data_IF_882868425308
#
_entry.id   IF_882868425308
#
_cell.length_a   1.000
_cell.length_b   1.000
_cell.length_c   1.000
_cell.angle_alpha   90.00
_cell.angle_beta   90.00
_cell.angle_gamma   90.00
#
_symmetry.space_group_name_H-M   'P 1'
#
loop_
_entity.id
_entity.type
_entity.pdbx_description
1 polymer ?
#
# COMPACT_ATOMS: atom_id res chain seq x y z
N UNK A 1 -35.91 63.19 24.40
CA UNK A 1 -35.22 62.47 23.95
C UNK A 1 -34.36 61.74 24.39
N UNK A 2 -35.37 60.80 25.29
CA UNK A 2 -34.81 59.80 25.59
C UNK A 2 -34.99 58.35 24.90
N UNK A 3 -35.34 58.58 23.41
CA UNK A 3 -35.98 57.19 22.92
C UNK A 3 -34.92 56.89 22.05
N UNK A 4 -33.75 57.59 21.81
CA UNK A 4 -32.64 57.58 20.21
C UNK A 4 -31.71 56.46 21.01
N UNK A 5 -31.14 56.47 22.27
CA UNK A 5 -30.22 55.56 22.88
C UNK A 5 -30.82 54.07 23.07
N UNK A 6 -31.89 53.83 23.05
CA UNK A 6 -32.11 52.20 23.07
C UNK A 6 -31.90 51.89 21.45
N UNK A 7 -32.47 52.66 20.14
CA UNK A 7 -32.40 52.05 19.16
C UNK A 7 -31.22 51.79 18.60
N UNK A 8 -29.78 52.58 19.26
CA UNK A 8 -28.62 52.71 18.70
C UNK A 8 -27.80 51.70 19.69
N UNK A 9 -28.11 51.41 20.72
CA UNK A 9 -27.94 50.18 22.01
C UNK A 9 -28.60 48.95 21.03
N UNK A 10 -29.59 48.37 20.52
CA UNK A 10 -29.76 47.66 19.92
C UNK A 10 -29.48 47.02 18.16
N UNK A 11 -28.93 48.28 17.94
CA UNK A 11 -28.45 48.35 16.75
C UNK A 11 -26.84 47.60 16.44
N UNK A 12 -26.33 48.15 17.68
CA UNK A 12 -25.24 47.66 18.32
C UNK A 12 -24.80 45.99 18.22
N UNK A 13 -26.12 46.14 18.86
CA UNK A 13 -25.93 44.32 19.69
C UNK A 13 -26.76 43.33 18.26
N UNK A 14 -27.23 44.20 17.62
CA UNK A 14 -27.53 43.53 16.46
C UNK A 14 -26.39 42.96 14.93
N UNK A 15 -25.23 44.01 15.02
CA UNK A 15 -24.39 44.39 14.30
C UNK A 15 -23.44 43.47 14.79
N UNK A 16 -22.95 43.71 16.10
CA UNK A 16 -22.44 42.26 17.03
C UNK A 16 -22.68 40.81 16.64
N UNK A 17 -23.70 40.46 17.10
CA UNK A 17 -23.93 39.18 16.43
C UNK A 17 -24.22 39.19 15.26
N UNK A 18 -24.39 39.68 13.99
CA UNK A 18 -24.18 39.21 12.57
C UNK A 18 -22.28 38.92 12.44
N UNK A 19 -22.10 39.73 13.36
CA UNK A 19 -19.89 40.02 13.05
C UNK A 19 -19.86 38.73 13.57
N UNK A 20 -20.42 38.56 14.34
CA UNK A 20 -19.61 37.35 15.33
C UNK A 20 -19.97 36.08 14.67
N UNK A 21 -21.31 35.99 13.81
CA UNK A 21 -21.85 34.84 13.39
C UNK A 21 -20.60 34.99 11.72
N UNK A 22 -20.22 35.91 11.16
CA UNK A 22 -19.68 36.13 10.10
C UNK A 22 -18.34 35.38 10.46
N UNK A 23 -17.22 35.73 11.45
CA UNK A 23 -16.33 35.10 11.71
C UNK A 23 -16.22 33.70 12.15
N UNK A 24 -17.41 33.22 12.62
CA UNK A 24 -17.32 31.81 13.22
C UNK A 24 -17.95 31.10 11.75
N UNK A 25 -18.22 31.79 11.05
CA UNK A 25 -18.35 30.90 9.53
C UNK A 25 -17.08 30.83 8.62
N UNK A 26 -15.92 31.97 9.21
CA UNK A 26 -15.05 32.40 7.93
C UNK A 26 -14.02 30.99 9.10
N UNK A 27 -14.06 31.57 9.86
CA UNK A 27 -13.56 30.39 10.68
C UNK A 27 -14.03 28.32 10.25
N UNK A 28 -14.92 28.36 9.95
CA UNK A 28 -15.49 26.91 10.38
C UNK A 28 -14.78 26.77 8.65
N UNK A 29 -15.24 27.33 7.60
CA UNK A 29 -14.28 27.84 6.20
C UNK A 29 -13.09 27.69 6.37
N UNK A 30 -12.14 27.92 7.09
CA UNK A 30 -10.62 28.02 7.20
C UNK A 30 -10.11 26.51 7.63
N UNK A 31 -10.95 26.15 8.90
CA UNK A 31 -10.43 24.70 9.15
C UNK A 31 -11.03 23.81 8.23
N UNK A 32 -12.00 23.94 7.10
CA UNK A 32 -12.26 22.56 6.27
C UNK A 32 -11.40 22.72 5.56
N UNK A 33 -11.00 23.94 5.27
CA UNK A 33 -9.71 24.11 3.94
C UNK A 33 -8.40 23.72 4.14
N UNK A 34 -8.08 23.67 5.55
CA UNK A 34 -6.63 23.24 6.41
C UNK A 34 -6.94 21.63 6.23
N UNK A 35 -8.06 20.99 6.75
CA UNK A 35 -8.18 19.41 6.67
C UNK A 35 -8.00 19.16 5.35
N UNK A 36 -8.85 19.91 4.41
CA UNK A 36 -8.77 19.53 2.83
C UNK A 36 -7.39 19.37 2.36
N UNK A 37 -6.79 20.63 2.66
CA UNK A 37 -5.09 20.18 2.04
C UNK A 37 -4.70 19.61 2.63
N UNK A 38 -4.47 19.36 3.85
CA UNK A 38 -3.73 18.26 5.05
C UNK A 38 -4.00 16.79 4.08
N UNK A 39 -5.19 16.69 3.89
CA UNK A 39 -5.26 15.38 3.34
C UNK A 39 -5.13 14.94 1.79
N UNK A 40 -5.09 15.89 1.07
CA UNK A 40 -4.49 16.24 -0.61
C UNK A 40 -3.04 16.33 0.02
N UNK A 41 -2.64 16.64 0.37
CA UNK A 41 -1.02 16.55 0.62
C UNK A 41 -0.41 15.40 1.35
N UNK A 42 -0.94 14.85 2.25
CA UNK A 42 -0.61 13.37 3.08
C UNK A 42 -0.88 12.29 1.63
N UNK A 43 -1.95 12.72 1.00
CA UNK A 43 -2.05 11.27 -0.02
C UNK A 43 -1.18 11.42 -1.24
N UNK A 44 -0.95 12.98 -1.64
CA UNK A 44 -0.20 12.93 -2.68
C UNK A 44 1.53 12.56 -1.74
N UNK A 45 1.59 12.80 -1.20
CA UNK A 45 3.10 12.20 -0.39
C UNK A 45 3.17 11.04 -0.34
N UNK A 46 2.14 9.79 0.47
CA UNK A 46 1.96 8.47 0.27
C UNK A 46 2.08 8.14 -1.12
N UNK A 47 1.69 8.34 -2.20
CA UNK A 47 1.55 8.00 -3.82
C UNK A 47 3.09 8.27 -3.90
N UNK A 48 3.65 9.23 -3.68
CA UNK A 48 5.07 9.38 -4.07
C UNK A 48 6.22 8.58 -3.33
N UNK A 49 5.59 8.23 -2.41
CA UNK A 49 6.56 7.28 -1.42
C UNK A 49 6.47 5.67 -2.49
N UNK A 50 5.44 5.58 -2.43
CA UNK A 50 4.56 3.89 -3.17
C UNK A 50 5.08 3.94 -4.79
N UNK A 51 5.27 5.56 -5.29
CA UNK A 51 6.54 5.39 -6.46
C UNK A 51 7.83 5.43 -6.74
N UNK A 52 8.68 5.19 -5.53
CA UNK A 52 9.84 4.69 -4.96
C UNK A 52 9.67 2.80 -4.98
N UNK A 53 8.88 1.99 -5.75
CA UNK A 53 8.98 0.83 -5.79
C UNK A 53 10.43 0.63 -6.11
N UNK A 54 10.55 -0.77 -6.23
CA UNK A 54 11.77 -1.22 -6.54
C UNK A 54 11.48 -2.11 -7.81
N UNK A 55 12.05 -1.37 -9.16
CA UNK A 55 11.60 -1.60 -10.78
C UNK A 55 11.53 -2.89 -10.92
N UNK A 56 13.25 -3.52 -10.72
CA UNK A 56 13.41 -4.72 -10.79
C UNK A 56 12.84 -5.92 -10.46
N UNK A 57 12.55 -5.99 -8.64
CA UNK A 57 11.61 -6.54 -8.57
C UNK A 57 10.03 -6.94 -8.76
N UNK A 58 9.85 -5.29 -8.87
CA UNK A 58 8.42 -5.66 -9.84
C UNK A 58 8.49 -6.44 -10.98
N UNK A 59 8.94 -6.04 -11.78
CA UNK A 59 9.32 -6.38 -13.66
C UNK A 59 9.40 -7.91 -13.39
N UNK A 60 10.74 -8.36 -12.69
CA UNK A 60 11.08 -10.20 -12.86
C UNK A 60 9.79 -10.93 -11.97
N UNK A 61 9.56 -10.31 -11.02
CA UNK A 61 8.48 -11.30 -9.47
C UNK A 61 7.01 -10.84 -9.71
N UNK A 62 7.10 -9.51 -10.21
CA UNK A 62 5.54 -8.70 -9.79
C UNK A 62 5.50 -8.94 -8.33
N UNK A 63 6.51 -8.47 -7.69
CA UNK A 63 6.32 -7.90 -6.38
C UNK A 63 6.92 -6.57 -6.08
N UNK A 64 5.87 -6.35 -5.32
CA UNK A 64 5.28 -4.94 -5.00
C UNK A 64 6.39 -4.52 -3.60
N UNK A 65 7.55 -3.52 -3.50
CA UNK A 65 8.40 -3.27 -2.30
C UNK A 65 8.47 -2.22 -2.62
N UNK A 66 8.78 -1.25 -1.57
CA UNK A 66 9.51 0.33 -1.82
C UNK A 66 11.01 0.06 -1.26
N UNK A 67 11.68 0.60 -2.02
CA UNK A 67 13.27 0.47 -1.69
C UNK A 67 13.32 1.82 -0.85
N UNK A 68 13.60 1.05 0.61
CA UNK A 68 14.13 2.12 1.80
C UNK A 68 15.15 2.17 1.95
N UNK A 69 16.26 1.57 0.99
CA UNK A 69 17.78 1.78 0.76
C UNK A 69 18.45 3.18 0.44
N UNK A 70 17.93 3.70 -0.40
CA UNK A 70 18.19 5.24 -0.93
C UNK A 70 19.50 5.22 -1.23
N UNK A 71 20.18 3.55 -1.91
CA UNK A 71 21.60 4.10 -2.49
C UNK A 71 22.63 3.39 -1.10
N UNK A 72 21.89 3.51 -0.21
CA UNK A 72 22.71 2.99 1.07
C UNK A 72 22.50 1.47 1.86
N UNK A 73 23.66 1.12 2.47
CA UNK A 73 23.96 -0.25 2.23
C UNK A 73 22.75 -1.02 3.24
N UNK A 74 22.19 0.19 3.55
CA UNK A 74 20.97 -0.84 5.41
C UNK A 74 19.67 -0.22 4.31
N UNK A 75 18.72 -0.31 4.69
CA UNK A 75 17.56 0.01 4.13
C UNK A 75 16.77 0.41 6.03
N UNK A 76 16.37 1.72 5.92
CA UNK A 76 15.91 1.68 7.07
C UNK A 76 14.08 2.77 6.91
N UNK A 77 13.58 2.82 7.77
CA UNK A 77 12.33 2.95 8.06
C UNK A 77 12.32 4.85 7.73
N UNK A 78 13.52 5.18 8.65
CA UNK A 78 13.92 6.57 9.02
C UNK A 78 14.43 7.44 7.91
N UNK A 79 15.02 6.92 6.72
CA UNK A 79 15.07 7.34 5.34
C UNK A 79 13.23 7.83 4.73
N UNK A 80 12.71 6.86 4.80
CA UNK A 80 11.31 6.63 4.11
C UNK A 80 11.02 8.22 4.43
N UNK A 81 10.49 8.05 5.72
CA UNK A 81 9.94 9.00 6.51
C UNK A 81 10.87 10.02 6.30
N UNK A 82 12.02 10.90 5.98
CA UNK A 82 12.76 11.75 6.03
C UNK A 82 12.10 12.32 4.48
N UNK A 83 12.06 11.41 3.75
CA UNK A 83 11.82 11.57 2.16
C UNK A 83 10.11 11.57 2.01
N UNK A 84 8.99 11.29 2.96
CA UNK A 84 7.89 11.57 3.11
C UNK A 84 7.39 12.95 3.84
N UNK A 85 8.19 13.63 4.46
CA UNK A 85 8.61 14.28 5.03
C UNK A 85 9.08 15.66 4.13
N UNK A 86 9.96 15.59 3.15
CA UNK A 86 10.45 16.37 1.65
C UNK A 86 9.34 16.48 1.24
N UNK A 87 8.75 15.17 0.69
CA UNK A 87 7.17 15.41 -0.15
C UNK A 87 6.01 16.32 0.05
N UNK A 88 5.72 16.04 1.53
CA UNK A 88 4.95 17.20 1.90
C UNK A 88 5.16 17.93 2.39
N UNK A 89 6.38 18.14 2.60
CA UNK A 89 7.02 19.84 2.77
C UNK A 89 7.02 20.79 1.25
N UNK A 90 7.01 20.08 0.36
CA UNK A 90 7.48 20.38 -0.91
C UNK A 90 5.62 20.70 -1.46
N UNK A 91 4.96 20.01 -1.80
CA UNK A 91 3.34 20.13 -1.56
C UNK A 91 2.58 21.29 -0.78
N UNK A 92 3.24 21.36 0.23
CA UNK A 92 2.86 22.76 1.42
C UNK A 92 3.17 23.98 0.55
N UNK A 93 4.21 23.88 0.35
CA UNK A 93 5.27 25.26 -0.30
C UNK A 93 4.92 25.25 -1.90
N UNK A 94 3.92 26.13 -1.74
CA UNK A 94 3.55 26.93 -3.76
C UNK A 94 4.42 27.13 -3.86
N UNK A 95 5.67 27.74 -3.26
CA UNK A 95 7.11 28.48 -3.93
C UNK A 95 7.52 28.04 -5.37
N UNK A 96 6.68 26.70 -6.23
CA UNK A 96 7.29 26.23 -7.51
C UNK A 96 6.00 26.62 -9.10
N UNK A 97 5.12 26.99 -8.49
CA UNK A 97 3.44 27.05 -8.81
C UNK A 97 4.21 28.61 -9.69
N UNK A 98 4.60 28.66 -11.19
CA UNK A 98 5.00 29.09 -12.41
C UNK A 98 3.51 30.30 -12.73
N UNK A 99 2.84 30.08 -12.03
CA UNK A 99 1.58 31.02 -12.02
C UNK A 99 1.35 31.98 -11.20
N UNK A 100 1.97 33.43 -10.85
CA UNK A 100 1.33 34.83 -10.51
C UNK A 100 1.52 35.01 -9.24
N UNK A 101 2.91 35.35 -8.08
CA UNK A 101 3.15 35.51 -6.91
C UNK A 101 1.48 36.25 -6.37
N UNK A 102 0.54 36.89 -7.29
CA UNK A 102 -0.57 37.13 -6.82
C UNK A 102 -1.68 36.98 -6.46
N UNK A 103 -2.35 35.70 -7.54
CA UNK A 103 -3.47 34.93 -7.19
C UNK A 103 -2.81 33.97 -6.04
N UNK A 104 -2.23 32.93 -5.64
CA UNK A 104 -2.19 31.53 -4.64
C UNK A 104 -0.98 32.13 -3.96
N UNK A 105 -1.69 32.47 -2.32
CA UNK A 105 -1.15 33.07 -1.52
C UNK A 105 -1.38 32.13 -0.43
N UNK A 106 -0.21 31.72 0.19
CA UNK A 106 -0.37 30.42 1.10
C UNK A 106 -1.43 31.27 2.04
N UNK A 107 -2.78 30.29 2.42
CA UNK A 107 -3.33 31.20 3.01
C UNK A 107 -2.98 30.66 5.06
N UNK A 108 -2.74 29.08 4.91
CA UNK A 108 -2.60 28.10 5.82
C UNK A 108 -0.88 28.44 6.57
N UNK A 109 -0.38 28.34 5.82
CA UNK A 109 1.31 28.23 6.38
C UNK A 109 0.67 26.97 6.79
N UNK A 110 0.99 26.04 6.17
CA UNK A 110 0.89 24.47 6.90
C UNK A 110 2.56 24.15 6.66
N UNK A 111 2.95 22.98 7.49
CA UNK A 111 4.39 22.80 7.11
C UNK A 111 4.23 21.18 8.14
N UNK A 112 4.94 20.11 7.84
CA UNK A 112 5.03 18.70 8.19
C UNK A 112 6.00 18.79 9.08
N UNK A 113 5.43 18.24 10.33
CA UNK A 113 7.09 18.68 11.45
C UNK A 113 7.76 16.97 11.49
N UNK A 114 6.80 15.80 11.57
CA UNK A 114 7.39 14.77 11.84
C UNK A 114 6.23 14.17 10.64
N UNK A 115 7.08 13.20 10.13
CA UNK A 115 6.41 11.79 10.05
C UNK A 115 6.93 10.53 10.78
N UNK A 116 6.53 9.25 10.92
CA UNK A 116 6.32 8.44 12.00
C UNK A 116 5.72 7.01 11.37
N UNK A 117 6.38 6.15 10.89
CA UNK A 117 6.15 4.84 10.82
C UNK A 117 6.27 3.68 11.65
N UNK A 118 4.53 3.43 11.60
CA UNK A 118 3.98 2.63 13.08
C UNK A 118 4.60 1.24 13.10
N UNK A 119 4.58 1.17 11.46
CA UNK A 119 4.72 -0.50 11.19
C UNK A 119 5.58 -0.90 9.77
N UNK A 120 6.40 -1.38 9.46
CA UNK A 120 7.26 -1.91 8.39
C UNK A 120 7.61 -3.38 8.58
N UNK A 121 7.18 -3.93 7.25
CA UNK A 121 7.75 -5.43 7.09
C UNK A 121 8.97 -5.12 6.08
N UNK A 122 10.06 -5.58 6.45
CA UNK A 122 11.13 -5.97 5.43
C UNK A 122 11.03 -7.25 5.10
N UNK A 123 11.10 -6.97 3.72
CA UNK A 123 11.39 -8.71 2.45
C UNK A 123 12.04 -9.59 3.12
N UNK A 124 13.05 -9.37 4.13
CA UNK A 124 13.91 -10.11 4.70
C UNK A 124 13.70 -10.50 5.84
N UNK A 125 12.61 -10.10 6.36
CA UNK A 125 12.15 -10.13 7.80
C UNK A 125 11.86 -12.05 8.02
N UNK A 126 11.60 -12.53 9.27
CA UNK A 126 12.20 -14.15 9.24
C UNK A 126 12.29 -15.06 8.59
N UNK A 127 13.85 -15.26 7.99
CA UNK A 127 14.76 -15.53 6.99
C UNK A 127 13.33 -15.52 5.85
N UNK A 128 13.20 -14.27 5.32
CA UNK A 128 12.41 -14.17 4.57
C UNK A 128 11.02 -14.68 4.03
N UNK A 129 10.60 -15.07 4.97
CA UNK A 129 9.49 -15.48 5.08
C UNK A 129 8.12 -14.86 4.45
N UNK A 130 8.37 -13.14 4.44
CA UNK A 130 7.43 -12.04 4.17
C UNK A 130 7.41 -12.10 2.57
N UNK A 131 9.30 -12.36 2.23
CA UNK A 131 9.30 -12.60 0.58
C UNK A 131 8.27 -13.62 0.13
N UNK A 132 8.66 -14.69 0.60
CA UNK A 132 8.17 -16.28 0.32
C UNK A 132 6.94 -16.22 0.49
N UNK A 133 5.18 -15.08 0.92
CA UNK A 133 4.32 -15.33 1.26
C UNK A 133 4.41 -14.54 0.19
N UNK A 134 4.76 -13.17 -0.40
CA UNK A 134 4.57 -12.44 -0.80
C UNK A 134 4.54 -12.89 -2.55
N UNK A 135 5.96 -13.46 -2.73
CA UNK A 135 5.79 -14.82 -4.08
C UNK A 135 5.11 -15.76 -4.32
N UNK A 136 4.56 -16.46 -2.97
CA UNK A 136 3.17 -17.19 -2.98
C UNK A 136 1.83 -16.60 -3.83
N UNK A 137 1.87 -15.05 -3.09
CA UNK A 137 0.85 -14.76 -3.71
C UNK A 137 0.95 -13.96 -5.39
N UNK A 138 2.07 -13.64 -5.56
CA UNK A 138 1.96 -12.86 -7.01
C UNK A 138 1.99 -14.38 -7.80
N UNK A 139 2.11 -15.30 -7.09
CA UNK A 139 1.96 -17.15 -8.26
C UNK A 139 0.86 -17.68 -7.73
N UNK A 140 0.22 -16.61 -7.16
CA UNK A 140 -1.34 -17.44 -6.87
C UNK A 140 -2.20 -16.52 -8.25
N UNK A 141 -1.71 -14.97 -8.14
CA UNK A 141 -2.75 -14.12 -8.89
C UNK A 141 -2.52 -14.44 -10.56
N UNK A 142 -0.94 -14.51 -11.21
CA UNK A 142 -0.42 -15.02 -12.45
C UNK A 142 -0.83 -16.52 -12.84
N UNK A 143 -0.90 -17.34 -11.96
CA UNK A 143 -1.43 -19.05 -12.37
C UNK A 143 -2.82 -19.32 -12.38
N UNK A 144 -3.99 -18.33 -12.11
CA UNK A 144 -5.09 -18.66 -12.10
C UNK A 144 -5.74 -19.40 -10.90
N UNK A 145 -6.46 -18.64 -10.16
CA UNK A 145 -6.99 -18.74 -8.37
C UNK A 145 -7.19 -20.59 -8.49
N UNK A 146 -7.54 -21.48 -9.69
CA UNK A 146 -8.22 -22.82 -9.32
C UNK A 146 -7.05 -23.77 -9.07
N UNK A 147 -6.15 -23.95 -9.36
CA UNK A 147 -5.05 -24.82 -9.15
C UNK A 147 -4.32 -24.79 -7.83
N UNK A 148 -3.92 -23.35 -7.60
CA UNK A 148 -3.53 -23.27 -6.39
C UNK A 148 -4.48 -22.65 -4.40
N UNK A 149 -5.73 -23.20 -4.84
CA UNK A 149 -6.70 -23.52 -3.98
C UNK A 149 -5.99 -24.89 -3.81
N UNK A 150 -6.49 -25.56 -5.23
CA UNK A 150 -6.31 -27.09 -4.59
C UNK A 150 -5.12 -27.44 -3.90
N UNK A 151 -4.12 -26.83 -4.58
CA UNK A 151 -2.70 -27.32 -3.96
C UNK A 151 -2.89 -27.03 -2.27
N UNK A 152 -3.28 -25.81 -1.88
CA UNK A 152 -3.46 -25.06 -0.44
C UNK A 152 -4.20 -26.23 0.56
N UNK A 153 -5.27 -26.59 0.04
CA UNK A 153 -6.42 -27.17 -0.04
C UNK A 153 -5.96 -29.01 0.84
N UNK A 154 -5.42 -29.10 -0.35
CA UNK A 154 -4.34 -30.91 -0.59
C UNK A 154 -3.26 -30.49 1.05
N UNK A 155 -2.56 -29.59 0.85
CA UNK A 155 -1.42 -29.31 1.58
C UNK A 155 -2.00 -29.01 3.19
N UNK A 156 -3.20 -28.88 3.48
CA UNK A 156 -3.57 -28.38 4.61
C UNK A 156 -4.37 -29.84 5.26
N UNK A 157 -5.10 -30.33 4.13
CA UNK A 157 -5.50 -31.49 4.55
C UNK A 157 -4.53 -32.67 4.44
N UNK A 158 -2.87 -32.34 4.19
CA UNK A 158 -2.27 -33.45 4.90
C UNK A 158 -1.96 -33.48 5.89
N UNK A 159 -1.60 -31.72 6.03
CA UNK A 159 -0.83 -31.21 7.69
C UNK A 159 -2.16 -31.77 8.70
N UNK A 160 -3.44 -31.83 8.49
CA UNK A 160 -4.52 -32.03 9.54
C UNK A 160 -4.57 -33.07 9.18
N UNK A 161 -5.03 -34.41 8.40
CA UNK A 161 -5.40 -35.91 8.69
C UNK A 161 -3.62 -36.47 8.85
N UNK A 162 -2.95 -36.08 9.90
CA UNK A 162 -1.95 -36.97 10.17
C UNK A 162 -1.91 -38.51 10.02
N UNK A 163 -1.56 -38.79 8.78
CA UNK A 163 -1.00 -39.42 8.04
C UNK A 163 -1.64 -41.24 7.95
N UNK A 164 -2.43 -41.06 7.10
CA UNK A 164 -3.03 -42.34 6.58
C UNK A 164 -3.08 -42.95 5.12
N UNK A 165 -1.65 -43.34 4.98
CA UNK A 165 -0.84 -43.92 4.11
C UNK A 165 -1.44 -44.53 2.96
N UNK A 166 -2.84 -44.74 3.15
CA UNK A 166 -3.66 -45.35 2.18
C UNK A 166 -4.09 -44.16 1.21
N UNK A 167 -4.42 -43.37 1.45
CA UNK A 167 -5.69 -41.72 1.01
C UNK A 167 -4.46 -41.16 0.04
N UNK A 168 -3.47 -41.40 0.51
CA UNK A 168 -2.00 -40.22 0.07
C UNK A 168 -1.50 -40.52 -1.77
N UNK A 169 -1.70 -42.15 -1.83
CA UNK A 169 -1.58 -42.72 -3.15
C UNK A 169 -2.60 -42.40 -3.95
N UNK A 170 -3.81 -42.46 -3.76
CA UNK A 170 -4.73 -42.66 -4.75
C UNK A 170 -4.85 -40.65 -5.16
N UNK A 171 -5.04 -39.76 -3.76
CA UNK A 171 -5.12 -38.43 -4.14
C UNK A 171 -3.35 -37.64 -4.71
N UNK A 172 -2.45 -38.79 -4.94
CA UNK A 172 -1.04 -38.08 -5.45
C UNK A 172 -1.19 -38.68 -6.82
N UNK A 173 -2.02 -39.57 -7.06
CA UNK A 173 -2.13 -40.23 -8.48
C UNK A 173 -3.55 -39.03 -9.21
N UNK A 174 -4.11 -38.62 -8.38
CA UNK A 174 -5.14 -37.54 -9.77
C UNK A 174 -4.22 -35.97 -9.35
N UNK A 175 -3.42 -36.08 -8.61
CA UNK A 175 -3.00 -34.40 -8.73
C UNK A 175 -1.73 -34.71 -9.92
N UNK A 176 -0.84 -35.82 -9.76
CA UNK A 176 0.05 -35.71 -10.85
C UNK A 176 -0.80 -36.17 -12.39
N UNK A 177 -1.79 -37.20 -12.84
CA UNK A 177 -2.58 -36.70 -13.59
C UNK A 177 -2.86 -35.32 -13.98
N UNK A 178 -3.63 -34.49 -13.33
CA UNK A 178 -3.80 -33.09 -13.61
C UNK A 178 -2.54 -31.90 -13.79
N UNK A 179 -1.38 -32.45 -13.17
CA UNK A 179 -0.01 -32.08 -13.33
C UNK A 179 0.15 -32.13 -15.41
N UNK A 180 0.37 -33.02 -15.37
CA UNK A 180 0.53 -33.49 -16.65
C UNK A 180 -0.17 -33.26 -17.64
N UNK A 181 -1.66 -33.00 -17.05
CA UNK A 181 -2.71 -32.48 -18.06
C UNK A 181 -2.87 -31.03 -18.35
N UNK A 182 -1.80 -30.03 -17.44
CA UNK A 182 -1.74 -28.50 -17.34
C UNK A 182 -0.23 -28.59 -18.25
N UNK A 183 0.79 -29.62 -18.54
CA UNK A 183 1.94 -29.43 -18.64
C UNK A 183 1.93 -29.35 -20.03
N UNK A 184 2.46 -27.91 -20.98
CA UNK A 184 2.99 -28.06 -22.04
C UNK A 184 1.69 -27.10 -22.59
N UNK A 185 0.93 -26.72 -21.57
CA UNK A 185 0.14 -25.96 -22.26
C UNK A 185 0.65 -24.43 -22.82
N UNK A 186 0.49 -24.01 -23.67
CA UNK A 186 0.67 -22.46 -23.97
C UNK A 186 -0.46 -21.65 -23.28
N UNK A 187 -0.10 -20.49 -23.14
CA UNK A 187 -0.32 -19.28 -22.24
C UNK A 187 -0.89 -18.47 -23.83
N UNK A 188 -1.63 -17.43 -23.30
CA UNK A 188 -2.39 -16.52 -24.24
C UNK A 188 -1.16 -15.64 -24.76
N UNK A 189 -0.16 -15.44 -23.78
CA UNK A 189 1.11 -15.07 -24.59
C UNK A 189 2.31 -16.03 -25.31
N UNK A 190 1.55 -17.25 -25.68
CA UNK A 190 2.96 -18.08 -26.41
C UNK A 190 3.55 -18.22 -25.65
N UNK A 191 3.48 -18.42 -24.23
CA UNK A 191 4.75 -19.16 -23.12
C UNK A 191 4.21 -20.79 -22.89
N UNK A 192 4.77 -21.57 -23.35
CA UNK A 192 5.01 -22.59 -22.68
C UNK A 192 5.30 -23.12 -21.10
N UNK A 193 4.13 -23.22 -20.28
CA UNK A 193 4.10 -24.04 -19.11
C UNK A 193 4.78 -25.15 -18.66
N UNK A 194 6.13 -25.15 -17.83
CA UNK A 194 6.73 -26.15 -17.63
C UNK A 194 6.75 -26.20 -16.18
N UNK A 195 5.40 -27.20 -15.55
CA UNK A 195 5.59 -27.74 -14.21
C UNK A 195 6.57 -28.80 -14.03
N UNK A 196 7.49 -28.95 -13.05
CA UNK A 196 8.55 -30.01 -12.53
C UNK A 196 7.54 -30.47 -11.55
N UNK A 197 7.07 -31.47 -12.10
CA UNK A 197 6.25 -32.53 -11.09
C UNK A 197 6.86 -32.64 -9.29
N UNK A 198 6.72 -32.00 -8.35
CA UNK A 198 7.01 -32.31 -7.06
C UNK A 198 7.22 -33.41 -6.51
N UNK A 199 6.36 -34.62 -6.90
CA UNK A 199 6.16 -36.11 -6.44
C UNK A 199 7.84 -36.87 -6.78
N UNK A 200 8.06 -36.23 -8.00
CA UNK A 200 8.94 -36.94 -8.62
C UNK A 200 10.29 -36.58 -8.25
N UNK A 201 10.47 -35.28 -7.75
CA UNK A 201 11.31 -34.69 -7.01
C UNK A 201 11.87 -34.98 -5.49
N UNK A 202 10.79 -35.36 -4.78
CA UNK A 202 10.36 -35.88 -3.95
C UNK A 202 11.05 -37.26 -3.48
N UNK A 203 11.02 -38.33 -4.44
CA UNK A 203 11.02 -39.38 -4.55
C UNK A 203 12.42 -39.47 -5.33
N UNK A 204 13.16 -38.73 -5.78
CA UNK A 204 14.70 -38.97 -5.78
C UNK A 204 15.32 -38.48 -4.77
N UNK A 205 15.35 -37.67 -3.97
CA UNK A 205 15.17 -37.08 -2.74
C UNK A 205 15.58 -37.62 -1.55
N UNK A 206 14.15 -39.07 -1.81
CA UNK A 206 14.27 -39.93 -0.69
C UNK A 206 15.55 -41.36 -1.29
N UNK A 207 15.46 -41.68 -2.50
CA UNK A 207 16.46 -42.35 -3.33
C UNK A 207 18.18 -42.01 -2.75
N UNK A 208 18.66 -40.99 -3.00
CA UNK A 208 19.81 -39.99 -2.41
C UNK A 208 19.99 -40.16 -1.36
N UNK A 209 19.33 -40.45 -0.08
CA UNK A 209 19.71 -40.39 1.21
C UNK A 209 19.61 -41.60 2.12
#
# INVERSE_FOLDING_TARGET
>A
MKENGYMTIYLALTLGVMISLCLALIEGCRYRGICLETECVIDIGMDSILAEYHRELFAQYNLFAVDCSYGTVHGTTKLTEEHLLEYMNHNFSLEDIFFDKILYRDFFALEAEKAEMTKAAFVTDGDGEVFRRMAVDAIEDDVGIGLLQQIKEWVKTIKSRGLLERSVEEEKQTVDAQIREYDGRETADGKVIHIENPTEALEEKKKSG
#
